data_IF_741531573287
#
_entry.id   IF_741531573287
#
_cell.length_a   1.000
_cell.length_b   1.000
_cell.length_c   1.000
_cell.angle_alpha   90.00
_cell.angle_beta   90.00
_cell.angle_gamma   90.00
#
_symmetry.space_group_name_H-M   'P 1'
#
loop_
_entity.id
_entity.type
_entity.pdbx_description
1 polymer ?
#
# COMPACT_ATOMS: atom_id res chain seq x y z
N UNK A 1 8.14 9.70 -12.45
CA UNK A 1 8.15 8.30 -11.58
C UNK A 1 8.64 8.60 -10.30
N UNK A 2 8.35 8.53 -9.08
CA UNK A 2 8.97 8.61 -8.09
C UNK A 2 8.79 6.87 -7.42
N UNK A 3 9.91 6.44 -6.68
CA UNK A 3 9.82 4.79 -6.05
C UNK A 3 10.43 5.43 -4.60
N UNK A 4 9.48 5.23 -3.24
CA UNK A 4 10.37 5.16 -2.19
C UNK A 4 10.20 4.17 -1.21
N UNK A 5 11.04 4.03 -0.11
CA UNK A 5 10.51 2.91 0.98
C UNK A 5 9.69 3.64 1.76
N UNK A 6 8.42 2.80 2.07
CA UNK A 6 7.77 3.45 3.34
C UNK A 6 6.97 2.41 4.76
N UNK A 7 6.20 2.71 5.00
CA UNK A 7 5.99 2.23 6.31
C UNK A 7 4.55 2.47 6.45
N UNK A 8 3.50 1.77 6.43
CA UNK A 8 1.94 1.79 6.31
C UNK A 8 1.59 1.12 7.49
N UNK A 9 0.30 1.56 8.64
CA UNK A 9 -0.33 1.02 9.41
C UNK A 9 -1.56 0.55 9.17
N UNK A 10 -1.43 -0.56 9.26
CA UNK A 10 -2.87 -1.66 9.11
C UNK A 10 -4.10 -0.47 9.93
N UNK A 11 -4.85 -0.31 9.30
CA UNK A 11 -6.57 0.10 10.30
C UNK A 11 -7.17 -1.48 10.87
N UNK A 12 -7.42 -2.19 9.73
CA UNK A 12 -8.87 -3.14 9.59
C UNK A 12 -8.59 -3.95 8.81
N UNK A 13 -7.97 -4.01 7.44
CA UNK A 13 -7.87 -5.19 6.68
C UNK A 13 -6.20 -5.55 5.41
N UNK A 14 -5.93 -6.97 5.79
CA UNK A 14 -6.80 -7.65 6.01
C UNK A 14 -6.87 -7.89 7.66
N UNK A 15 -7.47 -8.44 8.51
CA UNK A 15 -8.05 -9.03 9.61
C UNK A 15 -6.64 -9.49 10.60
N UNK A 16 -6.28 -10.51 10.19
CA UNK A 16 -5.20 -10.86 10.64
C UNK A 16 -3.42 -9.98 10.84
N UNK A 17 -4.26 -8.98 9.79
CA UNK A 17 -2.89 -7.97 10.06
C UNK A 17 -3.42 -6.68 10.76
N UNK A 18 -4.52 -6.65 11.56
CA UNK A 18 -4.94 -5.73 12.42
C UNK A 18 -4.23 -5.05 12.79
N UNK A 19 -3.46 -3.57 12.87
CA UNK A 19 -2.65 -2.88 13.39
C UNK A 19 -1.22 -3.63 13.38
N UNK A 20 -1.00 -4.17 12.19
CA UNK A 20 0.76 -4.32 12.31
C UNK A 20 1.05 -3.28 11.10
N UNK A 21 2.10 -3.02 11.03
CA UNK A 21 3.18 -2.16 10.26
C UNK A 21 3.36 -2.72 9.16
N UNK A 22 2.70 -2.98 7.76
CA UNK A 22 3.59 -2.70 6.84
C UNK A 22 4.94 -2.16 6.34
N UNK A 23 5.92 -2.70 5.71
CA UNK A 23 7.37 -1.78 5.23
C UNK A 23 7.45 -2.72 3.73
N UNK A 24 7.68 -1.68 2.72
CA UNK A 24 8.35 -1.93 1.79
C UNK A 24 8.29 -0.54 0.88
N UNK A 25 8.26 -1.01 -0.81
CA UNK A 25 8.01 0.27 -1.79
C UNK A 25 7.07 0.35 -2.64
N UNK A 26 6.87 2.06 -2.28
CA UNK A 26 6.10 3.07 -3.14
C UNK A 26 6.32 3.33 -4.25
N UNK A 27 5.81 2.92 -5.60
CA UNK A 27 5.89 3.61 -6.76
C UNK A 27 4.58 4.29 -7.04
N UNK A 28 4.82 5.96 -7.55
CA UNK A 28 3.87 6.92 -7.90
C UNK A 28 4.13 7.05 -9.13
N UNK A 29 2.85 6.96 -9.96
CA UNK A 29 3.01 7.23 -11.58
C UNK A 29 1.54 7.71 -11.83
N UNK A 30 1.32 7.27 -12.75
CA UNK A 30 -0.75 7.34 -12.99
C UNK A 30 -1.54 6.75 -12.22
N UNK A 31 -0.81 6.01 -11.15
CA UNK A 31 -1.43 5.01 -10.13
C UNK A 31 -0.45 4.75 -8.94
N UNK A 32 -0.94 4.81 -7.53
CA UNK A 32 -0.07 4.33 -6.75
C UNK A 32 0.01 3.15 -6.40
N UNK A 33 1.60 2.36 -6.68
CA UNK A 33 1.22 1.20 -6.68
C UNK A 33 2.65 0.89 -5.49
N UNK A 34 1.98 0.11 -4.15
CA UNK A 34 2.33 -0.53 -3.37
C UNK A 34 2.96 -2.05 -3.08
N UNK A 35 3.90 -2.21 -2.87
CA UNK A 35 4.57 -3.66 -3.26
C UNK A 35 5.25 -4.27 -1.02
N UNK A 36 4.53 -4.52 -0.31
CA UNK A 36 5.35 -4.75 0.98
C UNK A 36 5.46 -6.25 0.97
N UNK A 37 6.70 -6.36 2.17
CA UNK A 37 7.69 -7.69 2.15
C UNK A 37 7.59 -8.05 3.51
N UNK A 38 7.58 -6.71 4.20
CA UNK A 38 7.60 -7.37 5.96
C UNK A 38 6.55 -6.33 6.59
N UNK A 39 5.98 -7.44 7.97
CA UNK A 39 5.28 -7.18 8.81
C UNK A 39 5.35 -6.84 10.03
N UNK A 40 5.34 -5.81 10.51
CA UNK A 40 6.07 -6.19 12.14
C UNK A 40 4.81 -5.79 13.15
N UNK A 41 4.33 -6.86 13.86
CA UNK A 41 3.32 -6.58 14.85
C UNK A 41 3.51 -7.60 15.83
N UNK A 42 3.26 -6.46 17.45
CA UNK A 42 3.82 -7.29 18.43
C UNK A 42 4.72 -7.31 18.95
N UNK A 43 5.69 -6.61 18.41
CA UNK A 43 7.09 -6.30 18.14
C UNK A 43 7.98 -8.02 17.53
N UNK A 44 7.08 -8.57 16.70
CA UNK A 44 7.44 -9.60 16.11
C UNK A 44 7.80 -9.54 14.12
N UNK A 45 8.93 -9.09 13.48
CA UNK A 45 8.61 -9.09 12.19
C UNK A 45 8.66 -10.49 11.52
N UNK A 46 7.33 -10.31 10.76
CA UNK A 46 7.83 -11.42 9.58
C UNK A 46 7.53 -11.61 7.64
N UNK A 47 7.88 -11.77 7.19
CA UNK A 47 7.74 -12.12 5.98
C UNK A 47 6.10 -12.11 5.17
N UNK A 48 5.96 -10.69 4.49
CA UNK A 48 4.63 -10.94 3.68
C UNK A 48 4.65 -10.82 2.27
N UNK A 49 3.64 -10.68 1.23
CA UNK A 49 3.54 -10.61 0.43
C UNK A 49 2.19 -10.02 0.00
N UNK A 50 2.49 -8.59 -0.18
CA UNK A 50 0.94 -7.72 -0.10
C UNK A 50 1.37 -6.32 -1.20
N UNK A 51 -0.02 -6.21 -2.11
CA UNK A 51 0.02 -5.24 -2.96
C UNK A 51 -1.37 -4.37 -2.62
N UNK A 52 -1.04 -2.77 -2.83
CA UNK A 52 -2.06 -2.19 -2.96
C UNK A 52 -2.97 -2.33 -4.09
N UNK A 53 -4.19 -2.23 -3.46
CA UNK A 53 -5.62 -2.23 -4.49
C UNK A 53 -6.75 -1.72 -3.84
N UNK A 54 -7.33 -1.32 -5.15
CA UNK A 54 -8.46 -0.32 -4.63
C UNK A 54 -9.78 -1.17 -5.05
N UNK A 55 -10.59 -1.48 -4.22
CA UNK A 55 -11.61 -2.05 -4.53
C UNK A 55 -12.91 -1.64 -5.31
N UNK A 56 -12.59 -0.28 -5.97
CA UNK A 56 -13.64 0.55 -6.97
C UNK A 56 -13.35 -0.17 -8.48
N UNK A 57 -12.06 -0.72 -8.42
CA UNK A 57 -11.58 -1.07 -9.85
C UNK A 57 -11.07 -2.64 -10.06
N UNK A 58 -10.85 -2.96 -11.26
CA UNK A 58 -10.06 -4.76 -10.99
C UNK A 58 -8.76 -4.23 -11.82
N UNK A 59 -7.99 -3.21 -11.37
CA UNK A 59 -6.44 -2.56 -11.92
C UNK A 59 -5.53 -3.03 -10.72
N UNK A 60 -4.26 -2.92 -10.84
CA UNK A 60 -3.52 -2.71 -10.19
C UNK A 60 -3.04 -1.79 -9.31
N UNK A 61 -3.11 -1.20 -8.22
CA UNK A 61 -2.39 -0.32 -6.93
C UNK A 61 -3.86 0.62 -7.02
N UNK A 62 -3.89 1.97 -6.79
CA UNK A 62 -4.49 2.93 -6.22
C UNK A 62 -4.80 3.84 -7.18
N UNK A 63 -5.97 4.33 -7.50
CA UNK A 63 -5.95 5.42 -8.56
C UNK A 63 -5.60 6.49 -7.83
N UNK A 64 -4.79 7.51 -8.70
CA UNK A 64 -4.32 8.45 -7.81
C UNK A 64 -5.37 9.73 -7.64
N UNK A 65 -6.11 9.93 -6.43
CA UNK A 65 -6.81 11.07 -6.57
C UNK A 65 -5.88 12.26 -6.85
N UNK A 66 -6.64 12.95 -8.06
CA UNK A 66 -6.80 14.06 -8.60
C UNK A 66 -6.86 15.12 -7.51
N UNK A 67 -5.76 15.46 -6.34
CA UNK A 67 -5.71 16.57 -5.79
C UNK A 67 -4.37 17.79 -6.38
N UNK A 68 -5.63 18.91 -6.76
CA UNK A 68 -5.21 20.26 -7.38
C UNK A 68 -4.38 20.70 -6.05
N UNK A 69 -2.94 20.56 -6.93
CA UNK A 69 -2.04 22.01 -6.19
C UNK A 69 -0.53 21.26 -6.76
N UNK A 70 0.11 21.90 -7.44
CA UNK A 70 1.37 21.63 -7.30
C UNK A 70 2.44 22.01 -6.11
N UNK A 71 3.37 21.23 -5.63
CA UNK A 71 3.53 20.23 -5.80
C UNK A 71 2.93 19.16 -4.89
N UNK A 72 1.32 18.04 -5.60
CA UNK A 72 0.61 17.36 -4.68
C UNK A 72 1.72 15.78 -4.26
N UNK A 73 1.94 16.32 -2.94
CA UNK A 73 2.11 15.36 -2.33
C UNK A 73 0.98 14.08 -2.53
N UNK A 74 1.25 12.71 -3.07
CA UNK A 74 0.40 11.51 -3.57
C UNK A 74 -0.28 11.21 -2.22
N UNK A 75 -1.61 12.38 -1.45
CA UNK A 75 -2.19 11.35 -0.96
C UNK A 75 -3.23 10.61 -0.89
N UNK A 76 -2.96 9.02 -0.65
CA UNK A 76 -3.46 8.18 -0.80
C UNK A 76 -4.63 8.49 -0.03
N UNK A 77 -6.30 9.06 -0.23
CA UNK A 77 -7.19 8.62 0.51
C UNK A 77 -7.35 7.70 1.01
N UNK A 78 -8.13 7.13 2.18
CA UNK A 78 -8.17 6.08 2.96
C UNK A 78 -8.99 4.94 2.39
N UNK A 79 -9.16 5.04 1.31
CA UNK A 79 -9.72 3.53 0.32
C UNK A 79 -8.92 2.60 0.02
N UNK A 80 -7.93 2.74 0.19
CA UNK A 80 -6.82 1.60 -0.84
C UNK A 80 -7.16 0.28 0.72
N UNK A 81 -7.39 -0.60 -0.37
CA UNK A 81 -7.17 -1.98 0.08
C UNK A 81 -5.86 -2.70 -0.10
N UNK A 82 -5.66 -4.41 0.98
CA UNK A 82 -4.28 -4.59 0.54
C UNK A 82 -4.95 -6.01 0.12
N UNK A 83 -3.99 -6.69 -0.88
CA UNK A 83 -3.74 -7.78 -1.28
C UNK A 83 -3.11 -8.53 -1.35
N UNK A 84 -3.45 -10.02 -1.00
CA UNK A 84 -2.54 -11.08 -0.51
C UNK A 84 -2.34 -11.82 -2.08
N UNK A 85 -0.51 -11.60 -2.75
CA UNK A 85 -0.23 -12.29 -3.95
C UNK A 85 0.81 -13.38 -3.46
N UNK A 86 0.69 -14.19 -4.45
CA UNK A 86 1.10 -15.23 -4.21
C UNK A 86 2.97 -15.01 -4.66
N UNK A 87 3.50 -13.76 -5.51
CA UNK A 87 4.80 -13.46 -5.90
C UNK A 87 3.98 -11.95 -6.35
N UNK A 88 5.01 -11.12 -6.28
CA UNK A 88 5.05 -9.39 -6.77
C UNK A 88 5.14 -10.19 -8.63
N UNK A 89 4.08 -9.47 -9.25
CA UNK A 89 4.86 -9.58 -11.29
C UNK A 89 4.83 -8.38 -11.67
#
# INVERSE_FOLDING_TARGET
>A
MSEGWVRVRIGATPYELANATLSGRLNVSERVYGRFTEAERDGERFPVCMELYYPGDNERGTPRVSGNHPPAEPIIDSVAGLKVVRRFE
#
